data_IF_512606746321
#
_entry.id   IF_512606746321
#
_cell.length_a   1.000
_cell.length_b   1.000
_cell.length_c   1.000
_cell.angle_alpha   90.00
_cell.angle_beta   90.00
_cell.angle_gamma   90.00
#
_symmetry.space_group_name_H-M   'P 1'
#
loop_
_entity.id
_entity.type
_entity.pdbx_description
1 polymer ?
#
# COMPACT_ATOMS: atom_id res chain seq x y z
N UNK A 1 -47.27 -21.96 0.49
CA UNK A 1 -46.27 -22.67 1.29
C UNK A 1 -45.50 -22.19 1.13
N UNK A 2 -44.37 -21.70 1.61
CA UNK A 2 -42.93 -21.82 1.81
C UNK A 2 -42.45 -23.18 1.45
N UNK A 3 -41.33 -22.89 0.98
CA UNK A 3 -40.15 -24.01 0.97
C UNK A 3 -38.76 -23.25 0.41
N UNK A 4 -37.85 -22.24 1.74
CA UNK A 4 -36.94 -21.95 1.26
C UNK A 4 -35.59 -23.00 1.39
N UNK A 5 -35.26 -22.87 0.33
CA UNK A 5 -33.95 -23.16 -0.09
C UNK A 5 -32.74 -21.88 0.04
N UNK A 6 -31.94 -22.74 1.63
CA UNK A 6 -31.17 -21.77 2.42
C UNK A 6 -29.83 -21.57 1.31
N UNK A 7 -29.54 -20.19 1.24
CA UNK A 7 -28.46 -19.77 0.98
C UNK A 7 -27.19 -20.49 1.36
N UNK A 8 -26.98 -21.78 0.49
CA UNK A 8 -25.02 -22.25 0.91
C UNK A 8 -24.47 -20.80 0.91
N UNK A 9 -23.60 -20.79 2.17
CA UNK A 9 -22.28 -20.48 2.22
C UNK A 9 -21.35 -20.99 0.95
N UNK A 10 -20.96 -20.29 -0.01
CA UNK A 10 -19.99 -20.61 -1.00
C UNK A 10 -18.86 -20.34 -0.13
N UNK A 11 -18.41 -21.23 0.83
CA UNK A 11 -16.75 -20.89 1.15
C UNK A 11 -15.76 -20.91 0.46
N UNK A 12 -15.30 -20.00 -0.25
CA UNK A 12 -14.07 -19.48 -0.39
C UNK A 12 -13.10 -20.17 0.11
N UNK A 13 -12.68 -21.84 0.03
CA UNK A 13 -11.64 -22.62 0.27
C UNK A 13 -10.52 -22.39 -0.73
N UNK A 14 -9.14 -22.04 0.07
CA UNK A 14 -8.07 -21.73 -0.01
C UNK A 14 -7.34 -20.62 -1.07
N UNK A 15 -6.91 -19.39 -0.41
CA UNK A 15 -6.14 -18.11 -1.00
C UNK A 15 -4.67 -18.66 -0.33
N UNK A 16 -4.19 -19.14 -1.57
CA UNK A 16 -2.52 -18.94 -1.46
C UNK A 16 -2.17 -17.61 -1.40
N UNK A 17 -1.05 -17.02 -1.18
CA UNK A 17 -0.83 -15.75 -1.44
C UNK A 17 0.43 -16.36 -2.32
N UNK A 18 0.41 -15.93 -3.77
CA UNK A 18 1.64 -16.58 -4.38
C UNK A 18 2.71 -15.18 -4.05
N UNK A 19 3.45 -15.72 -3.27
CA UNK A 19 4.48 -14.80 -3.13
C UNK A 19 5.53 -15.14 -4.51
N UNK A 20 5.77 -14.06 -5.21
CA UNK A 20 6.86 -13.50 -5.64
C UNK A 20 5.86 -12.59 -6.90
N UNK A 21 5.75 -11.12 -6.78
CA UNK A 21 5.25 -10.14 -7.25
C UNK A 21 3.89 -9.97 -8.10
N UNK A 22 3.51 -9.18 -9.12
CA UNK A 22 2.45 -8.27 -7.67
C UNK A 22 1.23 -8.89 -7.64
N UNK A 23 1.06 -8.66 -7.01
CA UNK A 23 -0.54 -9.98 -6.07
C UNK A 23 -1.39 -10.06 -6.77
N UNK A 24 -1.12 -11.16 -7.42
CA UNK A 24 -3.04 -11.76 -8.31
C UNK A 24 -3.53 -12.29 -6.80
N UNK A 25 -4.86 -12.06 -7.58
CA UNK A 25 -6.06 -12.57 -6.85
C UNK A 25 -7.13 -13.47 -7.35
N UNK A 26 -6.30 -15.03 -7.56
CA UNK A 26 -7.69 -16.12 -8.26
C UNK A 26 -8.50 -16.15 -7.62
N UNK A 27 -9.62 -15.72 -7.66
CA UNK A 27 -10.85 -16.10 -6.71
C UNK A 27 -11.21 -17.67 -7.30
N UNK A 28 -10.78 -18.66 -6.88
CA UNK A 28 -11.26 -20.01 -7.41
C UNK A 28 -12.23 -20.20 -6.60
N UNK A 29 -13.63 -20.27 -7.55
CA UNK A 29 -15.01 -20.20 -7.27
C UNK A 29 -15.69 -21.63 -7.31
N UNK A 30 -15.34 -22.96 -6.37
CA UNK A 30 -15.84 -24.54 -6.73
C UNK A 30 -17.27 -24.45 -6.61
N UNK A 31 -18.07 -24.86 -8.07
CA UNK A 31 -19.12 -25.18 -8.11
C UNK A 31 -20.45 -24.67 -9.13
N UNK A 32 -21.50 -24.55 -9.34
CA UNK A 32 -21.98 -23.58 -9.80
C UNK A 32 -22.21 -22.19 -10.53
N UNK A 33 -21.60 -21.57 -11.19
CA UNK A 33 -21.51 -20.20 -11.29
C UNK A 33 -22.17 -19.79 -12.37
N UNK A 34 -23.56 -18.70 -11.89
CA UNK A 34 -23.76 -18.14 -13.37
C UNK A 34 -23.02 -16.76 -13.07
N UNK A 35 -22.79 -17.09 -14.29
CA UNK A 35 -21.72 -16.37 -15.05
C UNK A 35 -22.20 -14.44 -15.26
N UNK A 36 -23.84 -14.60 -15.77
CA UNK A 36 -24.53 -13.67 -15.70
C UNK A 36 -24.95 -13.09 -14.28
N UNK A 37 -24.73 -13.34 -13.59
CA UNK A 37 -25.42 -12.60 -12.35
C UNK A 37 -23.92 -12.25 -11.82
N UNK A 38 -22.73 -12.92 -11.80
CA UNK A 38 -21.43 -12.11 -12.09
C UNK A 38 -20.89 -10.92 -12.68
N UNK A 39 -21.30 -11.11 -13.49
CA UNK A 39 -21.38 -9.63 -14.44
C UNK A 39 -22.33 -8.60 -14.00
N UNK A 40 -23.71 -9.27 -13.43
CA UNK A 40 -24.57 -8.05 -13.08
C UNK A 40 -23.63 -7.42 -11.93
N UNK A 41 -23.08 -8.49 -10.99
CA UNK A 41 -22.32 -7.74 -9.68
C UNK A 41 -21.49 -6.81 -10.18
N UNK A 42 -20.69 -6.99 -11.19
CA UNK A 42 -19.80 -6.41 -11.60
C UNK A 42 -19.85 -4.87 -11.72
N UNK A 43 -20.93 -4.98 -13.08
CA UNK A 43 -21.34 -3.53 -13.12
C UNK A 43 -21.94 -2.81 -12.10
N UNK A 44 -22.63 -3.13 -11.27
CA UNK A 44 -23.50 -2.89 -9.60
C UNK A 44 -22.10 -2.40 -9.35
N UNK A 45 -21.30 -3.05 -8.98
CA UNK A 45 -19.85 -2.27 -8.37
C UNK A 45 -19.03 -0.95 -8.97
N UNK A 46 -19.02 -1.36 -10.34
CA UNK A 46 -18.25 -0.09 -11.17
C UNK A 46 -19.12 0.98 -10.92
N UNK A 47 -20.54 0.74 -11.23
CA UNK A 47 -21.68 2.28 -10.93
C UNK A 47 -21.15 2.46 -9.99
N UNK A 48 -21.07 2.29 -8.80
CA UNK A 48 -21.26 1.96 -7.24
C UNK A 48 -20.39 2.71 -6.88
N UNK A 49 -18.82 2.95 -7.43
CA UNK A 49 -18.22 3.41 -6.78
C UNK A 49 -16.97 3.80 -8.17
N UNK A 50 -16.66 5.02 -7.50
CA UNK A 50 -16.18 6.63 -8.30
C UNK A 50 -14.47 5.76 -8.92
N UNK A 51 -13.85 5.16 -8.14
CA UNK A 51 -12.77 4.88 -8.39
C UNK A 51 -12.32 3.74 -9.39
N UNK A 52 -13.41 3.37 -9.16
CA UNK A 52 -13.30 2.10 -10.43
C UNK A 52 -13.87 2.80 -12.11
N UNK A 53 -14.36 3.93 -11.88
CA UNK A 53 -15.04 4.63 -13.24
C UNK A 53 -13.66 5.75 -13.24
N UNK A 54 -12.65 5.84 -12.85
CA UNK A 54 -11.49 7.03 -12.40
C UNK A 54 -10.83 6.43 -13.45
N UNK A 55 -10.47 7.75 -14.38
CA UNK A 55 -9.08 7.86 -15.31
C UNK A 55 -7.90 8.96 -14.87
N UNK A 56 -6.78 8.51 -14.93
CA UNK A 56 -5.58 9.65 -14.66
C UNK A 56 -4.70 10.10 -16.18
N UNK A 57 -5.35 11.08 -16.02
CA UNK A 57 -4.91 12.21 -17.87
C UNK A 57 -3.79 12.87 -17.20
N UNK A 58 -2.70 13.19 -17.99
CA UNK A 58 -1.86 14.52 -17.24
C UNK A 58 -1.99 15.03 -18.35
N UNK A 59 -2.31 16.65 -17.76
CA UNK A 59 -2.61 17.65 -17.75
C UNK A 59 -1.37 18.69 -17.74
N UNK A 60 -0.53 18.85 -18.53
CA UNK A 60 0.83 19.63 -18.47
C UNK A 60 1.65 18.67 -17.48
N UNK A 61 2.05 19.40 -16.27
CA UNK A 61 2.57 19.14 -15.02
C UNK A 61 1.94 18.35 -13.87
N UNK A 62 0.56 18.23 -14.54
CA UNK A 62 -0.56 17.54 -13.38
C UNK A 62 -0.69 16.81 -13.87
N UNK A 63 -1.49 15.58 -12.53
CA UNK A 63 -2.15 14.72 -13.31
C UNK A 63 -3.53 14.69 -12.62
N UNK A 64 -4.65 14.73 -13.39
CA UNK A 64 -6.12 14.85 -12.88
C UNK A 64 -6.48 13.67 -13.21
N UNK A 65 -7.73 13.43 -11.87
CA UNK A 65 -8.67 12.32 -11.70
C UNK A 65 -9.70 12.50 -12.42
N UNK A 66 -10.27 12.17 -13.74
CA UNK A 66 -11.48 12.07 -14.64
C UNK A 66 -12.48 11.21 -14.28
N UNK A 67 -13.42 11.83 -13.41
CA UNK A 67 -14.46 10.19 -13.41
C UNK A 67 -14.97 10.08 -14.85
N UNK A 68 -15.46 9.04 -15.45
CA UNK A 68 -16.53 8.79 -16.30
C UNK A 68 -17.32 8.45 -15.86
N UNK A 69 -18.47 8.85 -16.52
CA UNK A 69 -20.02 8.98 -15.85
C UNK A 69 -20.69 7.58 -16.61
N UNK A 70 -19.92 6.65 -17.87
CA UNK A 70 -20.59 5.61 -17.65
C UNK A 70 -19.29 4.74 -19.19
N UNK A 71 -18.12 4.29 -18.16
CA UNK A 71 -17.43 3.09 -18.69
C UNK A 71 -17.93 2.28 -19.32
N UNK A 72 -16.62 2.11 -20.49
CA UNK A 72 -17.47 0.71 -21.24
C UNK A 72 -16.68 -0.44 -20.41
N UNK A 73 -17.18 -1.31 -19.85
CA UNK A 73 -16.74 -2.52 -19.51
C UNK A 73 -16.72 -3.34 -20.26
N UNK A 74 -15.89 -4.53 -20.70
CA UNK A 74 -15.25 -5.97 -21.22
C UNK A 74 -15.31 -6.63 -20.68
N UNK A 75 -16.09 -7.52 -20.36
CA UNK A 75 -15.88 -8.96 -20.02
C UNK A 75 -15.39 -9.99 -20.37
N UNK A 76 -14.59 -10.69 -20.27
CA UNK A 76 -13.84 -11.75 -21.30
C UNK A 76 -14.29 -13.33 -20.26
N UNK A 77 -14.63 -13.89 -21.16
CA UNK A 77 -14.68 -15.71 -20.96
C UNK A 77 -14.25 -16.19 -21.52
N UNK A 78 -12.76 -17.06 -21.02
CA UNK A 78 -12.46 -18.15 -21.28
C UNK A 78 -12.60 -19.25 -20.61
N UNK A 79 -12.20 -20.66 -21.90
CA UNK A 79 -12.49 -21.75 -21.24
C UNK A 79 -11.02 -22.63 -21.45
N UNK A 80 -10.23 -22.42 -20.33
CA UNK A 80 -9.14 -22.98 -19.83
C UNK A 80 -8.98 -24.34 -19.91
N UNK A 81 -8.55 -25.29 -21.00
CA UNK A 81 -7.95 -26.98 -20.44
C UNK A 81 -7.40 -27.52 -20.16
N UNK A 82 -6.34 -26.45 -20.00
CA UNK A 82 -4.95 -26.61 -18.86
C UNK A 82 -5.18 -25.97 -17.52
N UNK A 83 -4.10 -26.32 -16.73
CA UNK A 83 -3.46 -26.34 -15.39
C UNK A 83 -3.88 -24.36 -15.14
N UNK A 84 -5.11 -23.89 -14.68
CA UNK A 84 -5.60 -22.64 -14.20
C UNK A 84 -4.35 -21.77 -13.64
N UNK A 85 -3.59 -22.29 -12.84
CA UNK A 85 -2.03 -21.81 -12.68
C UNK A 85 -1.29 -20.70 -13.40
N UNK A 86 -0.74 -21.67 -14.26
CA UNK A 86 -0.05 -21.45 -16.09
C UNK A 86 -0.90 -20.56 -16.93
N UNK A 87 -2.11 -20.76 -16.57
CA UNK A 87 -3.19 -19.62 -17.61
C UNK A 87 -2.79 -18.49 -17.19
N UNK A 88 -3.31 -18.11 -15.72
CA UNK A 88 -3.33 -16.74 -15.16
C UNK A 88 -1.82 -16.21 -15.06
N UNK A 89 -0.69 -16.46 -15.37
CA UNK A 89 0.53 -16.31 -15.35
C UNK A 89 0.69 -15.43 -17.09
N UNK A 90 0.36 -16.59 -17.90
CA UNK A 90 -0.14 -16.21 -19.38
C UNK A 90 -0.38 -15.07 -19.76
N UNK A 91 -1.83 -14.05 -19.36
CA UNK A 91 -2.95 -13.63 -20.23
C UNK A 91 -1.97 -12.26 -19.12
N UNK A 92 -1.55 -12.19 -18.41
CA UNK A 92 -0.68 -11.17 -17.29
C UNK A 92 0.09 -10.23 -17.96
N UNK A 93 1.30 -11.00 -18.69
CA UNK A 93 2.27 -10.38 -19.89
C UNK A 93 1.76 -9.42 -20.35
N UNK A 94 0.86 -9.40 -20.41
CA UNK A 94 0.21 -8.89 -21.84
C UNK A 94 -0.63 -7.34 -21.53
N UNK A 95 -1.11 -7.57 -19.98
CA UNK A 95 -2.49 -6.39 -19.65
C UNK A 95 -2.12 -5.62 -18.41
N UNK A 96 -2.04 -4.58 -18.36
CA UNK A 96 -2.25 -3.79 -17.35
C UNK A 96 -2.55 -3.66 -16.15
N UNK A 97 -2.24 -2.57 -15.18
CA UNK A 97 -2.17 -2.17 -13.77
C UNK A 97 -2.99 -2.07 -12.82
N UNK A 98 -2.52 -1.67 -11.94
CA UNK A 98 -3.59 -1.73 -10.75
C UNK A 98 -5.10 -2.60 -9.81
N UNK A 99 -4.58 -3.62 -9.32
CA UNK A 99 -5.98 -4.29 -9.08
C UNK A 99 -6.26 -4.30 -7.63
N UNK A 100 -4.76 -3.93 -6.95
CA UNK A 100 -4.71 -4.53 -5.16
C UNK A 100 -5.73 -4.24 -4.10
N UNK A 101 -6.44 -2.75 -4.26
CA UNK A 101 -7.73 -2.84 -3.58
C UNK A 101 -8.85 -3.24 -4.31
N UNK A 102 -9.15 -3.57 -5.50
CA UNK A 102 -10.46 -4.23 -5.52
C UNK A 102 -10.86 -5.50 -4.35
N UNK A 103 -9.61 -6.59 -4.63
CA UNK A 103 -9.51 -7.76 -3.77
C UNK A 103 -10.04 -7.94 -2.41
N UNK A 104 -9.64 -6.43 -1.61
CA UNK A 104 -9.45 -6.99 0.12
C UNK A 104 -10.71 -7.11 0.09
N UNK A 105 -11.80 -6.42 -0.53
CA UNK A 105 -13.16 -6.27 -0.24
C UNK A 105 -13.69 -7.59 -0.78
N UNK A 106 -13.51 -8.35 -1.45
CA UNK A 106 -13.58 -9.67 -2.13
C UNK A 106 -13.88 -10.73 -1.52
N UNK A 107 -12.79 -10.41 -0.61
CA UNK A 107 -12.29 -11.53 0.26
C UNK A 107 -13.06 -11.88 1.77
N UNK A 108 -13.70 -10.56 2.13
CA UNK A 108 -14.75 -10.54 3.25
C UNK A 108 -16.16 -10.80 2.86
N UNK A 109 -15.92 -11.17 1.19
CA UNK A 109 -17.59 -11.46 0.92
C UNK A 109 -18.48 -9.93 0.52
N UNK A 110 -19.56 -10.43 0.40
CA UNK A 110 -20.53 -9.01 -0.11
C UNK A 110 -19.85 -8.05 -0.98
N UNK A 111 -20.26 -8.32 -2.48
CA UNK A 111 -20.82 -7.50 -3.55
C UNK A 111 -22.31 -8.15 -3.45
N UNK A 112 -22.69 -8.45 -2.15
CA UNK A 112 -24.54 -8.53 -2.97
C UNK A 112 -24.97 -7.89 -2.18
N UNK A 113 -25.64 -6.77 -3.32
CA UNK A 113 -26.86 -5.75 -3.30
C UNK A 113 -27.91 -5.70 -2.62
N UNK A 114 -28.17 -4.97 -2.11
CA UNK A 114 -27.97 -3.21 -2.24
C UNK A 114 -26.32 -3.02 -1.69
N UNK A 115 -25.27 -2.40 -2.11
CA UNK A 115 -23.96 -2.09 -1.43
C UNK A 115 -24.55 -0.74 -0.97
N UNK A 116 -23.68 -1.03 0.59
CA UNK A 116 -23.66 -0.14 1.34
C UNK A 116 -23.32 1.27 0.84
N UNK A 117 -23.52 2.27 1.18
CA UNK A 117 -22.79 3.52 0.98
C UNK A 117 -21.80 3.89 1.49
N UNK A 118 -20.78 3.95 0.77
CA UNK A 118 -18.80 4.36 0.99
C UNK A 118 -18.61 5.56 0.71
N UNK A 119 -18.10 5.93 1.51
CA UNK A 119 -16.76 7.70 1.00
C UNK A 119 -16.24 7.38 0.39
N UNK A 120 -16.73 8.27 -1.02
CA UNK A 120 -16.20 8.01 -2.26
C UNK A 120 -14.40 8.34 -1.74
N UNK A 121 -13.25 8.08 -3.25
CA UNK A 121 -11.82 8.25 -3.28
C UNK A 121 -11.87 9.59 -3.39
N UNK A 122 -12.90 10.58 -4.27
CA UNK A 122 -12.39 11.64 -4.55
C UNK A 122 -12.76 12.73 -3.36
N UNK A 123 -13.23 12.52 -2.19
CA UNK A 123 -13.80 13.11 -1.28
C UNK A 123 -12.50 12.56 -0.32
N UNK A 124 -12.02 11.61 -0.10
CA UNK A 124 -10.89 11.18 0.66
C UNK A 124 -9.80 12.02 0.29
N UNK A 125 -9.52 11.80 -0.56
CA UNK A 125 -8.43 12.97 -1.36
C UNK A 125 -8.65 14.30 -0.95
N UNK A 126 -9.99 15.23 -0.94
CA UNK A 126 -10.26 16.43 -0.89
C UNK A 126 -10.42 16.65 0.36
N UNK A 127 -10.50 15.79 1.50
CA UNK A 127 -10.77 15.96 3.15
C UNK A 127 -8.69 16.01 3.11
N UNK A 128 -7.78 15.27 2.69
CA UNK A 128 -6.50 14.85 2.84
C UNK A 128 -6.11 16.60 2.31
N UNK A 129 -6.51 17.14 1.37
CA UNK A 129 -6.00 18.36 1.20
C UNK A 129 -5.72 19.92 2.01
N UNK A 130 -7.21 19.22 2.78
CA UNK A 130 -7.83 19.85 3.71
C UNK A 130 -6.97 20.12 5.21
N UNK A 131 -6.28 18.67 5.19
CA UNK A 131 -5.51 18.57 7.08
C UNK A 131 -4.26 19.08 6.73
N UNK A 132 -3.77 19.51 5.21
CA UNK A 132 -2.37 19.98 4.66
C UNK A 132 -2.31 21.72 5.31
N UNK A 133 -2.66 21.87 6.37
CA UNK A 133 -2.23 22.90 6.73
C UNK A 133 -1.20 23.36 8.14
N UNK A 134 -1.53 25.00 8.25
CA UNK A 134 0.12 25.19 9.31
C UNK A 134 0.75 24.08 10.34
N UNK A 135 -0.30 23.95 11.09
CA UNK A 135 -0.02 22.87 11.67
C UNK A 135 0.91 21.62 11.57
N UNK A 136 0.48 21.45 10.73
CA UNK A 136 1.48 19.93 9.71
C UNK A 136 2.59 20.24 9.58
N UNK A 137 2.69 21.56 8.49
CA UNK A 137 3.81 21.65 8.40
C UNK A 137 5.04 22.04 9.58
N UNK A 138 4.14 22.70 10.44
CA UNK A 138 5.37 23.29 11.90
C UNK A 138 5.73 21.46 12.73
N UNK A 139 4.56 21.12 12.63
CA UNK A 139 4.58 19.35 13.11
C UNK A 139 6.31 18.68 11.95
N UNK A 140 6.30 18.84 11.16
CA UNK A 140 6.84 17.77 10.37
C UNK A 140 8.34 18.54 10.35
N UNK A 141 8.53 19.86 10.48
CA UNK A 141 10.03 20.86 10.51
C UNK A 141 10.29 20.36 11.74
N UNK A 142 9.61 20.26 12.66
CA UNK A 142 10.13 20.42 14.41
C UNK A 142 10.77 18.87 14.48
N UNK A 143 9.92 17.67 13.86
CA UNK A 143 9.97 16.44 13.80
C UNK A 143 11.36 16.17 12.93
N UNK A 144 11.25 16.51 12.07
CA UNK A 144 13.02 16.30 11.21
C UNK A 144 13.41 17.31 11.30
N UNK A 145 13.56 18.00 12.18
CA UNK A 145 14.60 19.16 12.70
C UNK A 145 16.48 18.35 13.12
N UNK A 146 17.02 19.38 12.44
CA UNK A 146 18.78 18.16 12.42
C UNK A 146 18.87 17.23 12.40
N UNK A 147 17.79 16.46 11.76
CA UNK A 147 18.55 15.47 10.78
C UNK A 147 19.11 15.15 9.62
N UNK A 148 19.89 14.66 9.06
CA UNK A 148 20.38 14.74 7.96
C UNK A 148 20.50 13.57 7.19
N UNK A 149 19.89 13.25 6.01
CA UNK A 149 19.85 12.23 5.27
C UNK A 149 21.31 11.34 5.35
N UNK A 150 21.40 10.38 5.54
CA UNK A 150 22.56 9.60 5.59
C UNK A 150 21.88 8.39 4.39
N UNK A 151 23.27 8.46 3.57
CA UNK A 151 22.61 7.13 2.73
C UNK A 151 23.37 5.89 3.33
N UNK A 152 22.25 4.60 3.57
CA UNK A 152 22.88 3.91 4.37
C UNK A 152 23.75 2.84 3.32
N UNK A 153 25.02 2.25 4.48
CA UNK A 153 25.83 1.58 3.80
C UNK A 153 25.75 0.22 2.31
N UNK A 154 24.36 -0.09 2.41
CA UNK A 154 24.06 -0.82 1.44
C UNK A 154 23.66 -0.43 0.16
N UNK A 155 24.92 -0.36 -0.63
CA UNK A 155 25.23 -0.07 -2.34
C UNK A 155 24.63 -1.72 -2.69
N UNK A 156 23.91 -1.83 -3.48
CA UNK A 156 23.88 -2.86 -4.16
C UNK A 156 25.25 -3.06 -5.14
N UNK A 157 25.77 -4.40 -4.83
CA UNK A 157 27.24 -4.17 -5.15
C UNK A 157 27.54 -3.82 -6.62
N UNK A 158 27.75 -2.96 -6.63
CA UNK A 158 28.00 -2.50 -8.14
C UNK A 158 28.86 -3.12 -8.96
N UNK A 159 28.83 -4.43 -9.93
CA UNK A 159 29.87 -5.50 -10.60
C UNK A 159 31.02 -4.27 -11.07
N UNK A 160 32.12 -4.35 -10.38
CA UNK A 160 33.61 -3.97 -11.09
C UNK A 160 33.91 -3.98 -11.93
N UNK A 161 33.34 -4.09 -13.07
CA UNK A 161 33.05 -4.11 -14.81
C UNK A 161 32.41 -3.07 -15.78
N UNK A 162 32.83 -1.21 -15.62
CA UNK A 162 33.05 -1.31 -16.74
C UNK A 162 32.71 0.70 -16.81
N UNK A 163 34.45 0.84 -17.19
CA UNK A 163 34.37 2.42 -17.16
C UNK A 163 33.45 2.92 -19.45
N UNK A 164 32.54 3.67 -19.36
CA UNK A 164 32.32 4.03 -20.35
C UNK A 164 32.05 2.76 -21.44
N UNK A 165 29.96 3.69 -21.41
CA UNK A 165 29.42 3.32 -23.42
C UNK A 165 28.09 4.53 -22.37
N UNK A 166 28.06 5.15 -23.69
CA UNK A 166 27.03 5.97 -24.06
C UNK A 166 25.85 5.88 -23.50
N UNK A 167 25.00 6.79 -23.60
CA UNK A 167 23.71 7.17 -23.41
C UNK A 167 22.68 6.42 -24.67
N UNK A 168 22.36 5.12 -24.08
CA UNK A 168 21.30 5.00 -25.04
C UNK A 168 20.60 4.03 -24.70
N UNK A 169 19.39 4.31 -23.88
CA UNK A 169 18.25 3.55 -24.21
C UNK A 169 18.52 1.70 -23.53
N UNK A 170 19.26 1.91 -22.30
CA UNK A 170 18.89 -0.23 -21.89
C UNK A 170 18.38 0.08 -20.47
N UNK A 171 16.73 0.44 -20.55
CA UNK A 171 16.31 -0.12 -18.95
C UNK A 171 16.98 -1.29 -18.79
N UNK A 172 17.47 -1.53 -18.13
CA UNK A 172 18.18 -2.74 -17.65
C UNK A 172 16.65 -3.16 -16.76
N UNK A 173 16.25 -4.16 -16.95
CA UNK A 173 15.00 -4.46 -15.56
C UNK A 173 16.12 -5.33 -15.07
N UNK A 174 15.95 -4.23 -13.73
CA UNK A 174 16.47 -4.96 -12.37
C UNK A 174 16.09 -6.19 -11.80
N UNK A 175 16.75 -7.05 -11.86
CA UNK A 175 16.18 -8.41 -11.23
C UNK A 175 15.53 -8.19 -9.86
N UNK A 176 14.57 -8.09 -9.61
CA UNK A 176 13.34 -8.50 -8.13
C UNK A 176 14.00 -9.94 -7.49
N UNK A 177 14.88 -9.40 -6.03
CA UNK A 177 15.23 -10.38 -5.34
C UNK A 177 14.44 -10.62 -4.26
N UNK A 178 13.59 -11.87 -4.36
CA UNK A 178 12.50 -11.75 -2.98
C UNK A 178 13.57 -12.84 -2.12
N UNK A 179 13.16 -12.85 -0.92
CA UNK A 179 14.09 -13.36 0.07
C UNK A 179 13.39 -13.48 1.11
N UNK A 180 12.76 -14.88 1.33
CA UNK A 180 11.81 -14.81 2.71
C UNK A 180 12.28 -15.92 3.77
N UNK A 181 11.72 -15.15 4.96
CA UNK A 181 12.50 -16.04 6.38
C UNK A 181 10.84 -16.26 7.36
N UNK A 182 10.81 -17.45 7.33
CA UNK A 182 9.77 -17.52 8.70
C UNK A 182 10.41 -17.92 10.49
N UNK A 183 9.18 -16.91 10.64
CA UNK A 183 9.82 -16.70 12.07
C UNK A 183 9.00 -16.91 12.93
N UNK A 184 8.36 -17.42 14.53
CA UNK A 184 7.18 -17.36 15.05
C UNK A 184 6.99 -16.01 15.22
N UNK A 185 5.35 -15.83 15.41
CA UNK A 185 5.32 -14.81 15.29
C UNK A 185 5.66 -14.05 17.10
N UNK A 186 6.21 -12.75 17.22
CA UNK A 186 7.34 -12.38 18.54
C UNK A 186 5.20 -11.77 19.26
N UNK A 187 5.86 -12.21 20.93
CA UNK A 187 4.94 -11.64 21.56
C UNK A 187 5.83 -10.63 21.81
N UNK A 188 4.93 -9.40 21.96
CA UNK A 188 5.21 -7.78 22.21
C UNK A 188 5.26 -7.56 23.84
N UNK A 189 5.99 -6.81 24.09
CA UNK A 189 6.21 -6.32 25.63
C UNK A 189 4.44 -5.72 25.91
N UNK A 190 3.67 -5.54 27.15
CA UNK A 190 2.95 -4.91 27.01
C UNK A 190 2.97 -3.13 26.79
N UNK A 191 1.57 -3.33 26.10
CA UNK A 191 1.67 -1.31 25.42
C UNK A 191 2.29 -1.37 24.14
N UNK A 192 2.99 -2.39 23.29
CA UNK A 192 3.43 -2.48 22.45
C UNK A 192 3.07 -3.03 21.25
N UNK A 193 2.87 -2.52 20.07
CA UNK A 193 2.18 -2.99 18.84
C UNK A 193 3.28 -3.85 17.98
N UNK A 194 2.66 -5.26 17.68
CA UNK A 194 3.64 -5.56 16.64
C UNK A 194 4.07 -4.58 15.54
N UNK A 195 3.42 -4.14 15.12
CA UNK A 195 4.18 -2.85 14.12
C UNK A 195 5.29 -2.38 14.87
N UNK A 196 5.07 -1.48 16.30
CA UNK A 196 6.24 -0.95 16.60
C UNK A 196 7.66 -1.75 17.21
N UNK A 197 7.37 -3.01 17.35
CA UNK A 197 7.72 -4.23 17.40
C UNK A 197 9.44 -4.22 16.35
N UNK A 198 8.56 -4.92 15.52
CA UNK A 198 9.53 -5.03 14.27
C UNK A 198 10.16 -3.55 13.38
N UNK A 199 9.29 -2.40 13.44
CA UNK A 199 10.04 -1.02 13.06
C UNK A 199 11.44 -0.54 14.25
N UNK A 200 11.21 -1.04 15.33
CA UNK A 200 12.41 -0.98 16.49
C UNK A 200 13.31 -2.13 16.27
N UNK A 201 12.75 -3.24 15.49
CA UNK A 201 13.88 -4.08 15.39
C UNK A 201 14.67 -4.29 14.50
N UNK A 202 13.89 -3.32 13.11
CA UNK A 202 14.35 -3.01 11.75
C UNK A 202 15.50 -1.40 12.05
N UNK A 203 15.05 -1.20 12.56
CA UNK A 203 16.14 0.77 13.15
C UNK A 203 17.28 -0.39 13.85
N UNK A 204 17.13 -1.05 14.57
CA UNK A 204 18.50 -1.99 15.67
C UNK A 204 18.70 -2.53 14.51
N UNK A 205 18.19 -3.10 13.85
CA UNK A 205 19.32 -4.26 12.96
C UNK A 205 20.41 -3.31 12.05
N UNK A 206 19.44 -2.18 11.70
CA UNK A 206 20.03 -0.85 10.73
C UNK A 206 21.25 -0.71 11.46
N UNK A 207 21.16 0.06 12.70
CA UNK A 207 21.95 0.63 13.26
C UNK A 207 23.52 -0.29 13.50
N UNK A 208 22.81 -1.52 13.57
CA UNK A 208 23.82 -2.79 13.87
C UNK A 208 25.10 -2.81 12.77
N UNK A 209 24.51 -2.83 11.80
CA UNK A 209 25.39 -2.78 10.01
C UNK A 209 25.71 -1.28 9.96
N UNK A 210 25.91 -0.22 10.71
CA UNK A 210 26.63 0.94 10.98
C UNK A 210 25.79 1.90 10.13
N UNK A 211 24.94 2.04 10.88
CA UNK A 211 24.11 2.93 10.43
C UNK A 211 24.03 3.71 12.00
N UNK A 212 23.57 5.50 12.15
CA UNK A 212 23.82 6.07 13.09
C UNK A 212 22.88 5.66 14.21
N UNK A 213 22.95 6.38 15.28
CA UNK A 213 22.30 6.45 16.91
C UNK A 213 21.08 6.75 16.37
N UNK A 214 20.93 7.67 14.64
CA UNK A 214 19.91 8.56 15.08
C UNK A 214 19.37 8.30 13.37
N UNK A 215 18.05 7.69 13.12
CA UNK A 215 17.92 7.23 11.63
C UNK A 215 16.53 7.22 11.07
N UNK A 216 16.12 7.60 10.01
CA UNK A 216 14.58 7.39 9.21
C UNK A 216 14.55 6.47 8.45
N UNK A 217 13.46 5.87 9.08
CA UNK A 217 12.76 4.78 8.28
C UNK A 217 11.99 5.33 6.95
N UNK A 218 11.27 4.77 6.07
CA UNK A 218 10.24 4.83 5.64
C UNK A 218 8.76 3.65 6.10
N UNK A 219 7.87 4.80 6.91
CA UNK A 219 6.62 3.87 7.45
C UNK A 219 5.75 4.02 6.30
N UNK A 220 4.72 2.98 5.97
CA UNK A 220 3.93 3.00 5.26
C UNK A 220 2.41 3.18 6.26
N UNK A 221 1.68 3.91 6.02
CA UNK A 221 0.31 4.06 7.17
C UNK A 221 -0.78 3.52 5.58
N UNK A 222 -1.81 3.14 6.16
CA UNK A 222 -3.37 3.08 5.82
C UNK A 222 -3.70 3.90 5.12
N UNK A 223 -3.34 5.51 5.73
CA UNK A 223 -4.17 6.55 5.72
C UNK A 223 -5.77 6.52 5.90
N UNK A 224 -6.22 5.33 6.63
CA UNK A 224 -7.59 5.12 6.80
C UNK A 224 -8.00 5.54 8.42
N UNK A 225 -6.87 6.19 9.01
CA UNK A 225 -7.12 6.48 10.82
C UNK A 225 -7.57 8.09 10.64
N UNK A 226 -8.84 8.49 9.93
CA UNK A 226 -9.31 9.55 9.92
C UNK A 226 -10.38 9.66 10.81
N UNK A 227 -10.89 10.93 11.51
CA UNK A 227 -12.15 10.67 11.98
C UNK A 227 -13.52 11.00 11.07
N UNK A 228 -13.30 10.12 9.80
CA UNK A 228 -14.44 10.88 9.21
C UNK A 228 -15.22 9.28 8.71
N UNK A 229 -16.60 9.41 9.19
CA UNK A 229 -17.52 8.63 8.71
C UNK A 229 -17.25 8.16 7.52
N UNK A 230 -17.46 6.41 7.68
CA UNK A 230 -16.91 5.41 6.08
C UNK A 230 -15.38 5.45 5.89
N UNK A 231 -14.36 6.02 6.63
CA UNK A 231 -13.19 5.87 5.71
C UNK A 231 -12.67 4.65 5.50
N UNK A 232 -12.94 3.60 6.52
CA UNK A 232 -12.67 2.22 6.16
C UNK A 232 -13.23 1.59 5.26
N UNK A 233 -14.32 1.94 4.75
CA UNK A 233 -14.96 1.59 4.10
C UNK A 233 -14.67 2.52 2.25
N UNK A 234 -13.91 3.27 2.38
CA UNK A 234 -12.93 3.78 0.74
C UNK A 234 -12.70 2.85 0.17
N UNK A 235 -12.89 2.54 -1.42
CA UNK A 235 -12.15 2.11 -2.42
C UNK A 235 -11.34 2.65 -2.80
N UNK A 236 -9.90 2.77 -2.60
CA UNK A 236 -8.71 3.31 -3.27
C UNK A 236 -7.46 3.09 -2.47
N UNK A 237 -6.64 3.47 -3.32
CA UNK A 237 -5.46 3.84 -2.74
C UNK A 237 -5.21 4.89 -1.73
N UNK A 238 -5.29 4.20 -0.45
CA UNK A 238 -5.57 5.29 0.80
C UNK A 238 -3.69 5.52 1.46
N UNK A 239 -3.08 4.26 1.26
CA UNK A 239 -1.65 4.35 1.56
C UNK A 239 -0.72 5.78 1.82
N UNK A 240 -0.37 5.56 2.43
CA UNK A 240 0.74 7.07 2.21
C UNK A 240 1.88 6.36 2.97
N UNK A 241 2.81 7.17 2.78
CA UNK A 241 4.85 6.54 2.89
C UNK A 241 4.84 7.96 4.08
N UNK A 242 5.51 8.02 4.80
CA UNK A 242 6.11 8.92 6.25
C UNK A 242 7.56 9.25 6.55
N UNK A 243 8.19 9.48 6.61
CA UNK A 243 9.21 9.43 7.86
C UNK A 243 8.81 9.01 9.01
N UNK A 244 9.41 7.98 9.50
CA UNK A 244 9.85 7.65 10.35
C UNK A 244 10.95 7.28 11.37
N UNK A 245 11.06 8.32 12.31
CA UNK A 245 12.56 8.74 13.03
C UNK A 245 12.82 7.99 14.46
N UNK A 246 14.04 7.22 14.89
CA UNK A 246 13.93 6.17 15.56
C UNK A 246 15.34 6.51 16.08
N UNK A 247 15.65 6.62 17.70
CA UNK A 247 16.67 7.78 18.26
C UNK A 247 17.51 6.04 19.29
N UNK A 248 18.66 5.73 18.94
CA UNK A 248 18.79 4.64 19.69
C UNK A 248 20.07 4.66 20.69
N UNK A 249 19.85 5.67 21.72
CA UNK A 249 21.02 6.51 22.55
C UNK A 249 22.47 5.20 23.08
N UNK A 250 23.61 5.61 23.00
CA UNK A 250 24.32 4.23 23.12
C UNK A 250 24.28 3.31 24.58
N UNK A 251 24.04 4.10 25.92
CA UNK A 251 23.03 3.06 26.35
C UNK A 251 21.96 2.73 26.77
N UNK A 252 21.10 2.55 25.96
CA UNK A 252 19.74 2.34 25.97
C UNK A 252 19.38 0.71 26.10
N UNK A 253 18.34 0.93 27.01
CA UNK A 253 17.99 -0.32 27.08
C UNK A 253 17.10 -1.24 26.20
N UNK A 254 16.93 -2.38 25.55
CA UNK A 254 16.07 -2.94 24.66
C UNK A 254 14.49 -2.35 24.65
N UNK A 255 13.76 -2.14 25.60
CA UNK A 255 12.40 -1.26 25.69
C UNK A 255 12.53 0.56 25.26
N UNK A 256 13.56 0.92 25.63
CA UNK A 256 14.27 2.49 25.70
C UNK A 256 13.55 2.86 24.01
N UNK A 257 14.16 1.78 23.02
CA UNK A 257 13.86 2.41 21.45
C UNK A 257 12.52 1.60 21.13
N UNK A 258 11.78 0.80 22.31
CA UNK A 258 10.13 0.57 21.86
C UNK A 258 9.58 1.61 22.39
N UNK A 259 9.90 1.76 23.62
CA UNK A 259 8.76 3.05 24.05
C UNK A 259 8.87 4.19 23.24
N UNK A 260 9.75 4.48 22.96
CA UNK A 260 9.90 6.05 21.83
C UNK A 260 9.44 5.33 20.50
N UNK A 261 9.71 4.37 19.76
CA UNK A 261 8.60 4.12 18.75
C UNK A 261 7.26 4.29 19.14
N UNK A 262 6.80 3.56 19.92
CA UNK A 262 5.50 3.56 20.21
C UNK A 262 4.97 5.12 20.64
N UNK A 263 5.81 5.57 20.73
CA UNK A 263 5.66 7.45 21.44
C UNK A 263 5.35 8.18 20.05
N UNK A 264 6.26 7.73 19.14
CA UNK A 264 6.72 8.19 17.99
C UNK A 264 5.29 8.05 17.20
N UNK A 265 4.76 7.07 17.10
CA UNK A 265 3.68 6.80 16.17
C UNK A 265 2.13 6.78 16.39
N UNK A 266 2.60 6.93 18.08
CA UNK A 266 0.92 7.85 18.21
C UNK A 266 1.16 9.76 18.19
N UNK A 267 2.33 10.46 18.24
CA UNK A 267 2.55 11.59 17.71
C UNK A 267 2.24 12.16 16.63
N UNK A 268 2.39 11.18 15.77
CA UNK A 268 2.68 11.53 14.12
C UNK A 268 1.40 11.17 13.48
N UNK A 269 0.61 10.48 14.66
CA UNK A 269 -0.63 10.19 13.99
C UNK A 269 -1.87 11.48 13.03
N UNK A 270 -1.54 12.29 13.72
CA UNK A 270 -2.23 13.54 13.55
C UNK A 270 -1.82 14.00 12.41
N UNK A 271 -0.71 13.60 11.40
CA UNK A 271 0.02 14.50 10.57
C UNK A 271 0.24 13.77 9.73
N UNK A 272 0.02 12.51 9.43
CA UNK A 272 0.62 11.27 8.54
C UNK A 272 -0.33 11.55 7.18
N UNK A 273 -0.90 12.62 7.14
CA UNK A 273 -1.74 12.95 5.51
C UNK A 273 -1.03 13.30 4.71
N UNK A 274 -0.24 14.34 5.25
CA UNK A 274 0.74 15.08 4.11
C UNK A 274 1.41 13.96 3.50
N UNK A 275 1.29 14.20 2.02
CA UNK A 275 2.15 13.97 0.95
C UNK A 275 3.96 13.79 1.22
N UNK A 276 4.90 12.72 1.17
CA UNK A 276 6.01 12.14 1.37
C UNK A 276 6.98 13.66 0.55
N UNK A 277 6.55 13.87 -0.69
CA UNK A 277 7.04 14.94 -1.82
C UNK A 277 6.85 16.15 -0.82
N UNK A 278 5.99 16.42 -0.03
CA UNK A 278 5.32 17.85 0.13
C UNK A 278 6.59 18.01 1.30
N UNK A 279 6.50 16.87 2.83
CA UNK A 279 7.12 16.72 3.67
C UNK A 279 8.63 17.30 3.78
N UNK A 280 9.20 16.71 2.03
CA UNK A 280 10.49 16.47 1.33
C UNK A 280 10.71 18.04 1.17
N UNK A 281 9.75 18.70 0.23
CA UNK A 281 9.86 20.22 -0.01
C UNK A 281 9.77 20.85 0.53
N UNK A 282 8.89 21.38 1.90
CA UNK A 282 8.16 21.95 2.66
C UNK A 282 8.90 22.10 4.03
N UNK A 283 9.51 21.13 4.82
CA UNK A 283 9.49 20.70 6.00
C UNK A 283 11.08 20.11 6.08
N UNK A 284 11.38 19.76 4.88
CA UNK A 284 13.18 19.23 5.37
C UNK A 284 13.86 19.94 4.24
N UNK A 285 15.76 19.95 4.78
CA UNK A 285 16.81 20.76 3.37
C UNK A 285 17.07 19.22 3.17
N UNK A 286 16.62 18.42 2.72
CA UNK A 286 16.85 16.69 1.86
C UNK A 286 16.82 17.35 0.63
N UNK A 287 17.09 16.26 -0.50
CA UNK A 287 17.35 16.42 -1.73
C UNK A 287 16.15 16.76 -2.34
N UNK A 288 15.68 16.82 -3.12
CA UNK A 288 13.99 16.99 -3.59
C UNK A 288 13.86 15.67 -4.26
N UNK A 289 15.07 15.31 -5.16
CA UNK A 289 14.42 13.48 -5.06
C UNK A 289 14.78 12.32 -4.20
N UNK A 290 14.72 12.69 -2.81
CA UNK A 290 14.56 11.31 -1.53
C UNK A 290 13.36 11.35 -1.90
N UNK A 291 13.37 9.50 -2.03
CA UNK A 291 12.25 9.14 -2.10
C UNK A 291 12.43 7.73 -1.17
N UNK A 292 11.15 7.38 -0.37
CA UNK A 292 11.13 6.34 0.01
C UNK A 292 10.73 5.11 -0.79
N UNK A 293 10.99 3.60 -0.27
CA UNK A 293 10.77 2.63 -0.97
C UNK A 293 9.68 2.62 -1.69
#
# INVERSE_FOLDING_TARGET
METGLLAQEFQITDIRPVTETPVHHCNFVQGQVDVDYLYDVCKAAVAHHSILKTVFVRAGDMIVQAMMQSPKLSFHTEKAEKDLSMYCDSVWEVRWGVHTCFVERSQHGVFRPPLSQTLDFCSYMHYRALHDHGPTFCFWRNYLHHFRVQRLPFRPSASPLAPSASLENSASSAARIAAAQNIPMPNPPRGITTANLVEAATAWAMHRHGSPTDLILGQTITGRSIAVPGIDTVLGVCLNFIPFRVTLPPASTIMDPLKHVQQQSSTTLSYVFMDFSDIVRHCSNWPQETRLP
#
